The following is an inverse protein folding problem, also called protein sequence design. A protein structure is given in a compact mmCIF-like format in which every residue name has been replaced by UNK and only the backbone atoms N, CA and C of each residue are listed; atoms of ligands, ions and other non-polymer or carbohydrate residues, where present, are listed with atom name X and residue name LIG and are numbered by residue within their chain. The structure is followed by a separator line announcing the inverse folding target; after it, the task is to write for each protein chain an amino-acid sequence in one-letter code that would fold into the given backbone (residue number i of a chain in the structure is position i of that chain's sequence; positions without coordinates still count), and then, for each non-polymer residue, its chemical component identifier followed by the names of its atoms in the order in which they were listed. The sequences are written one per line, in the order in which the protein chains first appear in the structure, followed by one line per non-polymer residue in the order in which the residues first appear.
data_IF_255949029518
#
_entry.id   IF_255949029518
#
_cell.length_a   1.000
_cell.length_b   1.000
_cell.length_c   1.000
_cell.angle_alpha   90.00
_cell.angle_beta   90.00
_cell.angle_gamma   90.00
#
_symmetry.space_group_name_H-M   'P 1'
#
loop_
_entity.id
_entity.type
_entity.pdbx_description
1 polymer ?
#
# COMPACT_ATOMS: atom_id res chain seq x y z
N UNK A 1 -1.82 -38.30 -5.63
CA UNK A 1 -3.06 -38.23 -6.36
C UNK A 1 -2.59 -39.37 -7.77
N UNK A 2 -3.24 -40.50 -7.86
CA UNK A 2 -3.24 -41.57 -8.78
C UNK A 2 -3.23 -41.29 -10.35
N UNK A 3 -4.14 -40.09 -10.76
CA UNK A 3 -4.43 -39.38 -11.70
C UNK A 3 -2.84 -39.12 -12.21
N UNK A 4 -1.98 -38.42 -11.63
CA UNK A 4 -0.80 -37.30 -11.66
C UNK A 4 0.32 -38.57 -11.91
N UNK A 5 0.27 -39.87 -11.71
CA UNK A 5 0.57 -41.20 -11.68
C UNK A 5 0.79 -41.53 -13.25
N UNK A 6 -1.06 -42.24 -13.45
CA UNK A 6 -1.81 -42.91 -14.59
C UNK A 6 -1.44 -41.91 -16.23
N UNK A 7 -1.94 -40.81 -15.94
CA UNK A 7 -1.75 -39.38 -17.10
C UNK A 7 -1.11 -38.47 -16.83
N UNK A 8 0.78 -38.86 -16.83
CA UNK A 8 1.44 -38.09 -16.67
C UNK A 8 1.65 -36.46 -17.26
N UNK A 9 1.75 -35.16 -17.03
CA UNK A 9 1.53 -34.29 -17.77
C UNK A 9 3.12 -33.89 -17.94
N UNK A 10 2.80 -33.06 -19.39
CA UNK A 10 4.46 -32.65 -19.70
C UNK A 10 5.03 -31.98 -18.85
N UNK A 11 4.50 -31.24 -18.00
CA UNK A 11 5.05 -29.93 -17.24
C UNK A 11 4.03 -30.14 -16.09
N UNK A 12 4.09 -29.84 -15.11
CA UNK A 12 3.43 -29.76 -13.68
C UNK A 12 3.68 -28.93 -13.34
N UNK A 13 3.19 -27.62 -12.35
CA UNK A 13 3.69 -26.47 -11.98
C UNK A 13 2.49 -26.12 -10.62
N UNK A 14 2.57 -26.21 -9.73
CA UNK A 14 1.81 -25.69 -8.76
C UNK A 14 2.31 -24.37 -7.81
N UNK A 15 1.91 -23.38 -6.97
CA UNK A 15 1.70 -22.68 -6.38
C UNK A 15 0.78 -22.76 -5.20
N UNK A 16 0.79 -22.84 -4.36
CA UNK A 16 0.12 -23.31 -3.10
C UNK A 16 -1.43 -23.75 -3.35
N UNK A 17 -2.56 -23.01 -4.00
CA UNK A 17 -3.71 -23.59 -4.45
C UNK A 17 -3.86 -23.25 -6.08
N UNK A 18 -2.84 -22.58 -6.76
CA UNK A 18 -2.82 -22.43 -8.45
C UNK A 18 -2.26 -23.47 -9.15
N UNK A 19 -2.99 -24.32 -10.31
CA UNK A 19 -2.00 -25.16 -10.57
C UNK A 19 -2.35 -24.87 -12.12
N UNK A 20 -0.60 -24.93 -13.17
CA UNK A 20 -0.76 -25.33 -14.07
C UNK A 20 -0.29 -26.50 -14.72
N UNK A 21 -0.79 -27.21 -15.67
CA UNK A 21 -1.05 -28.40 -16.45
C UNK A 21 -0.55 -28.56 -17.73
N UNK A 22 0.47 -28.84 -18.42
CA UNK A 22 0.91 -28.68 -19.94
C UNK A 22 0.50 -30.09 -20.06
N UNK A 23 -0.09 -30.55 -21.25
CA UNK A 23 -0.77 -31.74 -21.53
C UNK A 23 -0.23 -32.16 -23.35
N UNK A 24 -0.08 -32.90 -23.69
CA UNK A 24 0.34 -33.51 -25.14
C UNK A 24 -1.42 -33.92 -25.44
N UNK A 25 -1.98 -34.61 -24.60
CA UNK A 25 -3.33 -35.09 -25.07
C UNK A 25 -4.75 -34.25 -24.25
N UNK A 26 -5.48 -34.47 -24.60
CA UNK A 26 -6.93 -34.12 -24.10
C UNK A 26 -7.06 -34.47 -22.81
N UNK A 27 -7.38 -33.63 -21.79
CA UNK A 27 -7.83 -34.38 -20.35
C UNK A 27 -9.51 -34.93 -20.30
N UNK A 28 -9.48 -35.66 -19.63
CA UNK A 28 -10.59 -35.93 -19.48
C UNK A 28 -10.92 -35.09 -18.19
N UNK A 29 -12.00 -34.04 -18.31
CA UNK A 29 -12.27 -33.37 -16.98
C UNK A 29 -13.28 -33.85 -16.08
N UNK A 30 -13.83 -34.62 -16.13
CA UNK A 30 -14.98 -35.59 -15.66
C UNK A 30 -14.36 -36.30 -14.69
N UNK A 31 -13.21 -37.76 -15.44
CA UNK A 31 -12.63 -38.52 -14.61
C UNK A 31 -11.43 -37.42 -13.57
N UNK A 32 -11.16 -36.52 -14.25
CA UNK A 32 -10.37 -35.82 -13.06
C UNK A 32 -10.76 -35.05 -12.26
N UNK A 33 -11.91 -34.37 -12.11
CA UNK A 33 -12.92 -33.85 -11.18
C UNK A 33 -12.93 -34.68 -9.86
N UNK A 34 -13.45 -36.03 -10.53
CA UNK A 34 -13.93 -37.25 -9.74
C UNK A 34 -12.54 -37.16 -8.18
N UNK A 35 -11.49 -37.25 -8.99
CA UNK A 35 -10.16 -37.32 -8.48
C UNK A 35 -9.79 -36.59 -6.93
N UNK A 36 -10.56 -35.59 -7.14
CA UNK A 36 -10.97 -34.31 -6.23
C UNK A 36 -11.87 -34.05 -5.94
N UNK A 37 -12.83 -34.96 -5.85
CA UNK A 37 -14.49 -34.78 -4.96
C UNK A 37 -14.97 -33.97 -4.32
N UNK A 38 -13.94 -33.91 -3.79
CA UNK A 38 -13.99 -32.77 -2.07
C UNK A 38 -14.00 -31.24 -2.43
N UNK A 39 -13.43 -30.83 -3.24
CA UNK A 39 -12.44 -29.65 -3.86
C UNK A 39 -13.34 -28.84 -4.64
N UNK A 40 -13.75 -27.54 -4.96
CA UNK A 40 -14.72 -26.88 -6.36
C UNK A 40 -13.50 -26.72 -7.12
N UNK A 41 -13.17 -27.61 -8.08
CA UNK A 41 -11.80 -26.76 -8.90
C UNK A 41 -12.88 -25.99 -10.44
N UNK A 42 -11.61 -24.96 -10.23
CA UNK A 42 -12.14 -23.75 -11.54
C UNK A 42 -11.05 -24.17 -12.26
N UNK A 43 -11.52 -25.33 -13.60
CA UNK A 43 -10.57 -25.84 -14.42
C UNK A 43 -10.72 -24.82 -15.78
N UNK A 44 -9.99 -24.29 -16.52
CA UNK A 44 -9.59 -23.72 -17.87
C UNK A 44 -8.57 -24.67 -18.73
N UNK A 45 -9.20 -24.66 -19.94
CA UNK A 45 -8.15 -25.75 -20.68
C UNK A 45 -8.27 -24.47 -22.03
N UNK A 46 -7.13 -24.40 -22.51
CA UNK A 46 -7.05 -23.20 -23.65
C UNK A 46 -5.44 -23.57 -24.02
N UNK A 47 -5.23 -23.00 -24.83
CA UNK A 47 -3.67 -23.09 -25.68
C UNK A 47 -3.38 -21.54 -25.27
N UNK A 48 -4.27 -20.75 -24.62
CA UNK A 48 -3.34 -19.62 -24.11
C UNK A 48 -4.05 -20.02 -22.47
N UNK A 49 -3.20 -19.76 -21.58
CA UNK A 49 -3.57 -19.72 -20.02
C UNK A 49 -3.10 -19.00 -19.23
N UNK A 50 -3.92 -17.87 -17.85
CA UNK A 50 -3.27 -17.10 -16.93
C UNK A 50 -2.20 -18.06 -15.78
N UNK A 51 -1.42 -18.19 -15.74
CA UNK A 51 -1.14 -18.68 -14.12
C UNK A 51 -0.38 -17.50 -13.54
N UNK A 52 -0.55 -17.11 -12.48
CA UNK A 52 -0.02 -16.01 -11.44
C UNK A 52 0.38 -14.75 -12.30
N UNK A 53 1.31 -13.81 -12.78
CA UNK A 53 1.52 -12.99 -13.18
C UNK A 53 2.18 -13.18 -14.72
N UNK A 54 1.95 -14.41 -15.07
CA UNK A 54 1.82 -15.13 -16.05
C UNK A 54 0.93 -15.28 -16.97
N UNK A 55 1.29 -14.91 -18.49
CA UNK A 55 0.21 -15.40 -19.68
C UNK A 55 0.92 -16.22 -19.84
N UNK A 56 0.75 -17.54 -20.22
CA UNK A 56 1.28 -18.80 -21.04
C UNK A 56 0.16 -19.13 -22.01
N UNK A 57 1.42 -19.34 -23.59
CA UNK A 57 1.02 -19.31 -24.86
C UNK A 57 1.49 -20.47 -24.82
N UNK A 58 1.29 -21.57 -26.14
CA UNK A 58 1.97 -22.34 -26.94
C UNK A 58 2.34 -21.78 -28.33
N UNK A 59 3.71 -21.44 -28.70
CA UNK A 59 4.05 -21.29 -30.37
C UNK A 59 4.31 -22.48 -30.87
N UNK A 60 3.01 -22.55 -31.75
CA UNK A 60 2.83 -23.73 -32.27
C UNK A 60 4.29 -24.09 -33.66
N UNK A 61 4.31 -22.50 -33.58
CA UNK A 61 5.67 -23.14 -35.27
C UNK A 61 6.90 -22.74 -34.71
N UNK A 62 7.13 -22.41 -33.69
CA UNK A 62 8.63 -23.12 -32.84
C UNK A 62 8.48 -23.80 -31.92
N UNK A 63 7.41 -24.60 -31.77
CA UNK A 63 7.13 -25.80 -30.70
C UNK A 63 7.49 -25.44 -29.18
N UNK A 64 7.53 -24.48 -28.28
CA UNK A 64 8.20 -23.66 -27.07
C UNK A 64 7.09 -22.58 -26.64
N UNK A 65 6.86 -23.10 -25.36
CA UNK A 65 5.96 -21.75 -24.44
C UNK A 65 6.49 -20.95 -24.37
N UNK A 66 5.56 -19.74 -25.07
CA UNK A 66 5.32 -17.99 -25.00
C UNK A 66 4.94 -17.50 -23.92
N UNK A 67 6.12 -16.58 -23.20
CA UNK A 67 5.20 -15.55 -21.73
C UNK A 67 5.26 -14.79 -22.29
N UNK A 68 4.37 -14.21 -21.50
CA UNK A 68 3.80 -12.59 -21.83
C UNK A 68 3.05 -12.14 -20.20
N UNK A 69 3.49 -10.98 -19.51
CA UNK A 69 2.72 -10.37 -18.77
C UNK A 69 1.42 -10.47 -18.07
N UNK A 70 1.45 -10.92 -17.19
CA UNK A 70 -0.45 -11.19 -17.27
C UNK A 70 -0.75 -9.79 -15.96
N UNK A 71 -1.58 -8.88 -16.22
CA UNK A 71 -1.94 -8.10 -15.44
C UNK A 71 -3.34 -8.29 -14.66
N UNK A 72 -3.64 -8.91 -13.56
CA UNK A 72 -5.30 -9.10 -13.08
C UNK A 72 -6.30 -8.32 -13.78
N UNK A 73 -7.04 -7.90 -13.58
CA UNK A 73 -8.49 -6.73 -13.77
C UNK A 73 -8.25 -5.84 -12.63
N UNK A 74 -7.79 -6.31 -12.10
CA UNK A 74 -8.49 -5.62 -10.27
C UNK A 74 -7.01 -4.89 -9.73
N UNK A 75 -5.91 -4.68 -10.59
CA UNK A 75 -4.95 -4.02 -10.57
C UNK A 75 -5.57 -2.47 -11.01
N UNK A 76 -4.74 -2.08 -9.86
CA UNK A 76 -5.02 -0.41 -9.94
C UNK A 76 -3.37 0.22 -9.67
N UNK A 77 -2.22 0.25 -10.19
CA UNK A 77 -1.63 0.75 -10.01
C UNK A 77 -0.73 1.11 -9.30
N UNK A 78 -1.15 0.82 -8.05
CA UNK A 78 -0.80 1.44 -6.90
C UNK A 78 0.37 1.17 -6.43
N UNK A 79 1.50 1.64 -6.89
CA UNK A 79 2.95 1.97 -6.67
C UNK A 79 3.06 3.17 -5.56
N UNK A 80 4.19 2.88 -4.50
CA UNK A 80 4.67 4.23 -4.02
C UNK A 80 4.75 5.42 -4.20
N UNK A 81 4.35 6.61 -3.61
CA UNK A 81 4.63 7.82 -4.21
C UNK A 81 5.60 7.84 -3.41
N UNK A 82 6.64 8.64 -4.80
CA UNK A 82 7.78 9.54 -3.98
C UNK A 82 8.21 10.37 -2.80
N UNK A 83 6.96 10.81 -2.37
CA UNK A 83 6.73 11.48 -1.17
C UNK A 83 6.70 11.30 -0.17
N UNK A 84 6.33 9.90 0.09
CA UNK A 84 6.29 9.35 0.92
C UNK A 84 7.10 8.90 1.96
N UNK A 85 6.94 8.65 3.51
CA UNK A 85 8.29 8.72 4.23
C UNK A 85 9.04 6.83 4.27
N UNK A 86 9.53 6.58 2.98
CA UNK A 86 10.30 5.66 2.65
C UNK A 86 11.65 5.45 2.72
N UNK A 87 12.69 4.91 2.95
CA UNK A 87 13.70 5.54 2.62
C UNK A 87 14.05 5.71 1.39
N UNK A 88 15.53 6.51 0.65
CA UNK A 88 15.49 7.11 -1.12
C UNK A 88 15.83 5.43 -1.89
N UNK A 89 16.16 4.57 -1.29
CA UNK A 89 16.83 3.23 -2.06
C UNK A 89 15.71 2.30 -2.32
N UNK A 90 14.50 2.38 -1.91
CA UNK A 90 13.09 1.92 -1.80
C UNK A 90 12.70 2.63 -3.00
N UNK A 91 12.45 3.71 -3.32
CA UNK A 91 12.21 4.33 -4.37
C UNK A 91 13.28 4.25 -5.91
N UNK A 92 14.12 3.81 -5.69
CA UNK A 92 15.25 3.65 -6.56
C UNK A 92 14.97 1.63 -7.08
N UNK A 93 14.76 1.03 -5.98
CA UNK A 93 14.87 -0.92 -6.08
C UNK A 93 13.55 -0.87 -6.52
N UNK A 94 12.20 -0.12 -6.77
CA UNK A 94 10.72 -0.69 -6.90
C UNK A 94 11.00 -0.48 -8.56
N UNK A 95 11.31 0.38 -9.09
CA UNK A 95 10.95 0.40 -10.66
C UNK A 95 12.23 -0.84 -11.18
N UNK A 96 13.45 -0.68 -10.63
CA UNK A 96 14.29 -1.88 -10.71
C UNK A 96 13.81 -2.97 -11.07
N UNK A 97 13.18 -3.44 -9.69
CA UNK A 97 12.83 -4.96 -9.37
C UNK A 97 11.26 -5.13 -10.71
N UNK A 98 10.65 -3.51 -10.46
CA UNK A 98 9.65 -4.12 -11.52
C UNK A 98 10.10 -4.20 -13.21
N UNK A 99 11.02 -3.67 -13.57
CA UNK A 99 11.34 -3.75 -14.98
C UNK A 99 12.36 -5.35 -15.55
N UNK A 100 13.10 -5.20 -14.36
CA UNK A 100 13.99 -7.02 -14.39
C UNK A 100 12.80 -8.03 -14.12
N UNK A 101 11.69 -7.78 -13.56
CA UNK A 101 10.26 -9.11 -13.33
C UNK A 101 10.08 -9.04 -15.01
N UNK A 102 9.51 -8.07 -16.03
CA UNK A 102 9.12 -7.71 -17.00
C UNK A 102 9.66 -8.61 -18.06
N UNK A 103 11.22 -8.29 -18.02
CA UNK A 103 12.30 -8.62 -18.87
C UNK A 103 12.10 -10.32 -18.52
N UNK A 104 12.09 -10.96 -17.07
CA UNK A 104 11.97 -12.15 -16.92
C UNK A 104 10.93 -12.80 -17.60
N UNK A 105 9.55 -12.31 -17.77
CA UNK A 105 8.55 -13.35 -18.01
C UNK A 105 8.26 -13.30 -19.19
N UNK A 106 8.38 -11.39 -20.14
CA UNK A 106 8.33 -11.74 -21.29
C UNK A 106 9.28 -12.47 -22.09
N UNK A 107 8.63 -13.66 -23.13
CA UNK A 107 9.35 -13.98 -24.30
C UNK A 107 10.34 -13.22 -25.08
N UNK A 108 9.06 -12.49 -25.58
CA UNK A 108 9.09 -11.23 -26.41
C UNK A 108 9.98 -10.10 -26.14
N UNK A 109 10.88 -9.32 -26.90
CA UNK A 109 11.07 -8.53 -26.39
C UNK A 109 9.86 -7.02 -27.37
N UNK A 110 9.53 -7.28 -27.57
CA UNK A 110 8.49 -6.35 -28.42
C UNK A 110 7.07 -6.09 -26.77
N UNK A 111 6.94 -7.50 -25.98
CA UNK A 111 6.17 -7.46 -25.28
C UNK A 111 6.91 -6.69 -23.95
N UNK A 112 8.21 -6.96 -23.88
CA UNK A 112 9.03 -6.64 -22.64
C UNK A 112 8.55 -4.71 -23.08
N UNK A 113 8.97 -4.10 -24.09
CA UNK A 113 8.86 -2.68 -24.56
C UNK A 113 6.91 -2.27 -24.14
N UNK A 114 6.42 -3.09 -24.48
CA UNK A 114 4.81 -2.91 -24.48
C UNK A 114 4.36 -2.30 -22.83
N UNK A 115 5.02 -3.64 -22.15
CA UNK A 115 4.68 -3.98 -20.30
C UNK A 115 5.55 -2.92 -19.58
N UNK A 116 6.90 -2.44 -20.27
CA UNK A 116 7.49 -1.50 -19.68
C UNK A 116 7.21 -0.28 -19.72
N UNK A 117 6.63 -0.13 -20.75
CA UNK A 117 5.54 1.70 -21.33
C UNK A 117 4.78 1.47 -20.17
N UNK A 118 3.93 1.11 -20.47
CA UNK A 118 2.61 1.11 -19.24
C UNK A 118 2.73 1.50 -17.92
N UNK A 119 4.16 1.07 -17.57
CA UNK A 119 4.38 0.17 -15.89
C UNK A 119 4.82 2.11 -15.59
N UNK A 120 6.54 2.46 -17.04
CA UNK A 120 6.63 3.57 -16.93
C UNK A 120 5.46 4.92 -16.74
N UNK A 121 4.74 4.75 -17.71
CA UNK A 121 3.93 6.03 -17.66
C UNK A 121 3.26 5.72 -16.18
N UNK A 122 3.18 4.84 -15.38
CA UNK A 122 2.34 4.48 -14.28
C UNK A 122 3.35 4.79 -12.74
N UNK A 123 4.67 4.98 -12.95
CA UNK A 123 5.44 4.95 -11.89
C UNK A 123 5.90 6.73 -12.31
N UNK A 124 5.76 7.09 -13.38
CA UNK A 124 6.02 8.35 -13.63
C UNK A 124 4.52 9.49 -13.09
N UNK A 125 3.42 8.97 -13.18
CA UNK A 125 2.25 9.12 -12.07
C UNK A 125 2.25 9.44 -10.56
N UNK A 126 3.37 8.80 -10.39
CA UNK A 126 3.39 8.62 -8.73
C UNK A 126 5.02 8.94 -8.99
N UNK A 127 5.49 10.53 -9.04
CA UNK A 127 6.41 11.02 -9.33
C UNK A 127 7.79 10.39 -9.22
N UNK A 128 8.10 9.57 -9.93
CA UNK A 128 9.46 9.01 -10.13
C UNK A 128 9.66 10.06 -11.71
N UNK A 129 11.30 10.14 -11.51
CA UNK A 129 11.54 10.62 -12.63
C UNK A 129 11.48 9.84 -13.99
N UNK A 130 11.02 10.72 -14.52
CA UNK A 130 11.26 9.89 -15.88
C UNK A 130 12.18 9.59 -16.81
N UNK A 131 13.41 10.73 -16.95
CA UNK A 131 14.28 10.22 -17.48
C UNK A 131 15.21 9.43 -16.51
N UNK A 132 15.18 8.63 -15.60
CA UNK A 132 15.95 7.66 -14.84
C UNK A 132 15.23 6.61 -14.79
N UNK A 133 13.71 6.32 -15.43
CA UNK A 133 12.50 5.56 -15.09
C UNK A 133 12.97 5.19 -17.19
N UNK A 134 13.40 5.99 -17.91
CA UNK A 134 13.52 5.75 -19.32
C UNK A 134 14.85 4.47 -19.73
N UNK A 135 15.91 5.38 -19.02
CA UNK A 135 17.46 4.59 -18.62
C UNK A 135 17.57 3.55 -17.88
N UNK A 136 16.50 3.90 -17.34
CA UNK A 136 16.31 1.97 -16.56
C UNK A 136 15.97 0.73 -17.58
N UNK A 137 14.86 1.26 -17.47
CA UNK A 137 13.78 0.64 -19.20
C UNK A 137 15.09 0.04 -20.10
N UNK A 138 15.59 1.23 -20.71
CA UNK A 138 16.46 0.37 -21.56
C UNK A 138 17.77 -0.30 -21.44
N UNK A 139 18.59 0.39 -20.44
CA UNK A 139 19.21 -0.36 -19.63
C UNK A 139 18.91 -2.17 -19.34
N UNK A 140 18.08 -2.28 -18.16
CA UNK A 140 17.27 -3.68 -18.05
C UNK A 140 17.07 -4.36 -19.76
N UNK A 141 16.69 -3.61 -20.51
CA UNK A 141 16.04 -3.85 -21.89
C UNK A 141 16.99 -5.13 -22.75
N UNK A 142 18.27 -4.60 -22.50
CA UNK A 142 19.78 -5.27 -23.32
C UNK A 142 20.35 -6.31 -22.45
N UNK A 143 19.54 -6.05 -21.49
CA UNK A 143 20.18 -7.52 -20.54
C UNK A 143 19.72 -8.84 -21.35
N UNK A 144 20.39 -9.67 -21.22
CA UNK A 144 20.38 -11.10 -22.06
C UNK A 144 19.15 -12.01 -20.73
N UNK A 145 18.20 -12.24 -21.49
CA UNK A 145 16.78 -12.62 -20.35
C UNK A 145 17.16 -14.19 -20.01
N UNK A 146 18.14 -15.41 -20.57
CA UNK A 146 18.68 -16.41 -20.50
C UNK A 146 19.11 -15.91 -19.20
N UNK A 147 20.16 -15.57 -18.74
CA UNK A 147 21.03 -14.88 -17.76
C UNK A 147 20.48 -14.31 -16.38
N UNK A 148 18.73 -14.09 -16.68
CA UNK A 148 17.94 -13.32 -15.83
C UNK A 148 17.18 -14.42 -15.16
N UNK A 149 17.18 -15.74 -15.54
CA UNK A 149 15.87 -16.62 -15.40
C UNK A 149 16.54 -17.59 -13.94
N UNK A 150 17.87 -17.81 -14.38
CA UNK A 150 18.29 -18.65 -12.93
C UNK A 150 18.10 -18.15 -11.47
N UNK A 151 17.59 -19.20 -10.93
CA UNK A 151 17.43 -18.56 -9.18
C UNK A 151 19.10 -18.39 -8.78
N UNK A 152 19.25 -17.05 -8.21
CA UNK A 152 20.51 -16.53 -7.93
C UNK A 152 20.54 -17.68 -6.45
N UNK A 153 21.69 -18.45 -6.04
CA UNK A 153 21.98 -19.42 -4.75
C UNK A 153 22.40 -17.69 -3.45
N UNK A 154 21.43 -17.99 -2.75
CA UNK A 154 22.10 -17.11 -1.59
C UNK A 154 23.40 -17.25 -0.81
N UNK A 155 23.71 -16.53 -1.40
CA UNK A 155 25.50 -16.55 -0.76
C UNK A 155 25.01 -16.18 1.14
N UNK A 156 24.85 -17.37 1.40
CA UNK A 156 24.73 -17.25 3.45
C UNK A 156 26.36 -16.57 3.45
N UNK A 157 26.43 -15.41 3.70
CA UNK A 157 27.61 -14.69 4.39
C UNK A 157 27.36 -14.77 6.13
N UNK A 158 28.21 -16.33 6.18
CA UNK A 158 27.81 -16.24 8.34
C UNK A 158 28.25 -15.17 9.03
N UNK A 159 26.71 -14.54 9.64
CA UNK A 159 26.98 -13.09 10.14
C UNK A 159 28.45 -13.35 11.32
N UNK A 160 29.09 -12.57 11.08
CA UNK A 160 30.22 -12.41 12.21
C UNK A 160 29.21 -12.33 13.60
N UNK A 161 29.53 -13.30 15.29
CA UNK A 161 28.71 -12.69 16.03
C UNK A 161 28.65 -11.90 16.64
N UNK A 162 29.74 -10.96 16.41
CA UNK A 162 30.23 -9.72 17.28
C UNK A 162 29.78 -7.97 16.51
N UNK A 163 28.60 -8.23 16.15
CA UNK A 163 27.60 -6.95 16.35
C UNK A 163 26.76 -6.33 17.13
N UNK A 164 26.92 -4.94 17.59
CA UNK A 164 26.06 -4.59 18.65
C UNK A 164 24.46 -4.33 17.56
N UNK A 165 23.58 -4.66 17.90
CA UNK A 165 22.59 -3.96 17.13
C UNK A 165 21.76 -2.98 17.80
N UNK A 166 22.14 -1.86 16.62
CA UNK A 166 21.39 -0.53 17.39
C UNK A 166 19.86 -0.46 16.73
N UNK A 167 18.59 0.35 17.56
CA UNK A 167 17.45 0.24 16.50
C UNK A 167 17.26 1.55 16.98
N UNK A 168 16.47 2.42 15.78
CA UNK A 168 16.70 3.31 15.12
C UNK A 168 14.99 4.18 14.71
N UNK A 169 14.03 4.64 14.94
CA UNK A 169 13.11 4.63 14.13
C UNK A 169 13.64 5.21 12.58
N UNK A 170 12.97 5.03 11.52
CA UNK A 170 13.15 5.82 10.49
C UNK A 170 13.09 6.99 10.27
N UNK A 171 13.68 8.25 10.32
CA UNK A 171 13.06 9.62 9.90
C UNK A 171 13.94 9.64 8.86
N UNK A 172 13.64 10.81 8.36
CA UNK A 172 15.16 11.29 6.85
C UNK A 172 16.08 11.83 7.33
N UNK A 173 16.15 12.05 8.87
CA UNK A 173 17.64 12.59 8.97
C UNK A 173 18.54 10.87 9.75
N UNK A 174 17.99 10.33 9.30
CA UNK A 174 18.91 8.89 10.02
C UNK A 174 20.30 8.40 9.44
N UNK A 175 20.20 9.31 8.50
CA UNK A 175 21.69 9.65 8.01
C UNK A 175 22.90 10.35 9.22
N UNK A 176 22.30 11.35 9.31
CA UNK A 176 23.24 12.09 10.73
C UNK A 176 23.30 11.55 11.81
N UNK A 177 21.64 10.84 12.16
CA UNK A 177 21.72 9.98 13.54
C UNK A 177 22.83 8.77 13.81
N UNK A 178 23.12 8.05 12.28
CA UNK A 178 24.50 6.85 12.07
C UNK A 178 25.40 7.39 12.10
N UNK A 179 25.51 8.61 11.31
CA UNK A 179 26.88 9.65 11.46
C UNK A 179 27.81 9.77 13.53
N UNK A 180 26.32 10.59 13.74
CA UNK A 180 26.92 10.93 15.13
C UNK A 180 26.81 10.05 16.14
N UNK A 181 25.94 8.29 15.91
CA UNK A 181 26.53 7.37 16.48
C UNK A 181 28.25 6.56 16.22
N UNK A 182 28.07 6.34 15.08
CA UNK A 182 29.16 5.82 15.19
C UNK A 182 30.44 6.95 15.20
N UNK A 183 30.53 8.13 15.29
CA UNK A 183 32.09 9.08 16.10
C UNK A 183 32.14 8.98 17.26
N UNK A 184 30.47 9.11 17.87
CA UNK A 184 30.53 8.16 19.47
C UNK A 184 31.07 6.80 19.72
N UNK A 185 30.79 6.04 18.94
CA UNK A 185 30.90 4.52 19.17
C UNK A 185 32.73 4.25 18.63
N UNK A 186 33.17 5.20 17.38
CA UNK A 186 34.39 5.20 17.45
C UNK A 186 35.56 5.49 18.36
N UNK A 187 35.02 6.98 19.02
CA UNK A 187 35.59 7.63 20.36
C UNK A 187 35.77 6.22 21.60
N UNK A 188 34.38 6.15 21.55
CA UNK A 188 34.68 5.18 22.77
C UNK A 188 35.36 3.35 23.07
N UNK A 189 35.31 3.30 21.49
CA UNK A 189 36.14 1.67 20.91
C UNK A 189 37.80 2.49 21.50
N UNK A 190 38.45 3.47 21.97
CA UNK A 190 39.89 4.02 21.81
C UNK A 190 39.94 3.84 23.47
N UNK A 191 38.79 4.09 24.10
CA UNK A 191 38.95 4.44 25.34
C UNK A 191 38.61 2.72 26.28
N UNK A 192 37.85 2.17 25.51
CA UNK A 192 37.47 0.61 25.80
C UNK A 192 37.59 -0.27 24.86
N UNK A 193 39.04 -0.83 25.06
CA UNK A 193 39.61 -2.40 24.43
C UNK A 193 38.99 -3.41 23.86
N UNK A 194 37.77 -4.03 24.55
CA UNK A 194 37.07 -4.79 24.38
C UNK A 194 36.32 -4.34 23.19
N UNK A 195 36.14 -3.06 22.81
CA UNK A 195 34.75 -2.75 22.20
C UNK A 195 35.16 -2.70 20.80
N UNK A 196 36.73 -2.92 20.30
CA UNK A 196 37.44 -2.88 19.10
C UNK A 196 36.98 -4.09 17.94
N UNK A 197 36.26 -5.22 18.75
CA UNK A 197 35.75 -6.46 17.79
C UNK A 197 34.56 -6.06 17.71
N UNK A 198 33.43 -4.87 18.29
CA UNK A 198 32.13 -4.95 17.68
C UNK A 198 31.84 -4.22 16.85
N UNK A 199 31.29 -4.57 15.53
CA UNK A 199 31.06 -3.94 14.78
C UNK A 199 29.46 -2.94 15.08
N UNK A 200 29.09 -2.44 14.73
CA UNK A 200 27.63 -1.47 15.05
C UNK A 200 27.10 -1.55 13.91
N UNK A 201 25.83 -2.34 13.88
CA UNK A 201 24.40 -2.86 12.95
C UNK A 201 23.23 -2.02 13.20
N UNK A 202 23.14 -1.07 12.72
CA UNK A 202 21.78 -0.22 12.40
C UNK A 202 20.62 -0.81 12.21
N UNK A 203 19.69 -0.97 12.43
CA UNK A 203 18.17 -1.33 12.62
C UNK A 203 17.17 -0.16 12.19
N UNK A 204 16.52 0.25 10.70
CA UNK A 204 15.77 1.34 11.05
C UNK A 204 14.35 0.76 10.89
N UNK A 205 13.45 0.81 12.26
CA UNK A 205 12.02 0.59 12.13
C UNK A 205 11.32 1.25 11.57
N UNK A 206 10.48 1.22 10.77
CA UNK A 206 9.56 2.15 10.16
C UNK A 206 8.44 1.99 10.62
N UNK A 207 8.39 3.33 11.48
CA UNK A 207 6.54 3.65 12.49
C UNK A 207 5.25 2.88 11.83
N UNK A 208 4.93 2.14 12.65
CA UNK A 208 3.51 1.95 12.53
C UNK A 208 2.57 2.49 11.86
N UNK A 209 2.33 2.23 10.58
CA UNK A 209 0.81 3.05 9.74
C UNK A 209 -0.40 2.85 10.04
N UNK A 210 -1.47 3.06 9.75
CA UNK A 210 -2.54 3.16 10.47
C UNK A 210 -3.11 2.16 10.52
N UNK A 211 -3.09 1.52 9.05
CA UNK A 211 -2.82 -0.07 8.84
C UNK A 211 -2.55 -1.08 9.31
N UNK A 212 -1.37 -0.74 9.55
CA UNK A 212 -0.39 -1.81 10.67
C UNK A 212 -1.10 -1.54 12.51
N UNK A 213 -1.32 -0.44 12.84
CA UNK A 213 -2.11 -0.09 14.33
C UNK A 213 -3.05 -1.19 14.05
N UNK A 214 -4.27 -0.99 13.16
CA UNK A 214 -5.75 -1.77 12.81
C UNK A 214 -5.57 -2.99 12.67
N UNK A 215 -4.37 -3.71 12.30
CA UNK A 215 -4.07 -5.21 11.66
C UNK A 215 -3.48 -5.87 13.12
N UNK A 216 -2.18 -5.32 13.41
CA UNK A 216 -1.65 -5.61 14.22
C UNK A 216 -1.53 -5.55 15.62
N UNK A 217 -1.56 -4.79 16.03
CA UNK A 217 -1.72 -3.69 17.44
C UNK A 217 -2.82 -4.90 17.83
N UNK A 218 -3.93 -5.07 17.70
CA UNK A 218 -5.27 -5.44 18.10
C UNK A 218 -5.30 -6.61 18.30
N UNK A 219 -3.66 -7.40 17.77
CA UNK A 219 -3.71 -9.12 18.31
C UNK A 219 -3.21 -9.04 19.48
N UNK A 220 -2.67 -8.01 20.13
CA UNK A 220 -1.66 -7.79 21.44
C UNK A 220 -2.54 -6.98 22.41
N UNK A 221 -3.35 -7.62 23.68
CA UNK A 221 -3.43 -7.39 24.80
C UNK A 221 -4.42 -7.05 25.51
N UNK A 222 -4.96 -8.33 26.19
CA UNK A 222 -5.89 -8.27 27.51
C UNK A 222 -6.05 -7.52 28.84
N UNK A 223 -5.98 -6.40 28.88
CA UNK A 223 -5.66 -5.25 29.59
C UNK A 223 -6.39 -3.86 28.79
N UNK A 224 -6.90 -4.34 28.24
CA UNK A 224 -7.93 -2.44 27.57
C UNK A 224 -8.58 -2.41 29.15
N UNK A 225 -8.52 -1.05 29.08
CA UNK A 225 -9.25 -0.27 30.31
C UNK A 225 -10.30 -0.16 29.39
N UNK A 226 -11.38 -0.15 29.70
CA UNK A 226 -12.95 0.40 28.67
C UNK A 226 -12.95 1.93 28.37
N UNK A 227 -12.10 2.20 27.00
CA UNK A 227 -12.30 3.17 26.78
C UNK A 227 -13.23 3.82 26.06
N UNK A 228 -13.99 4.68 25.95
CA UNK A 228 -15.45 4.90 24.83
C UNK A 228 -15.28 6.55 24.65
N UNK A 229 -15.80 6.97 23.94
CA UNK A 229 -15.76 8.30 23.44
C UNK A 229 -17.39 8.74 24.36
N UNK A 230 -17.62 9.54 24.41
CA UNK A 230 -18.58 10.30 25.30
C UNK A 230 -18.96 11.74 25.15
N UNK A 231 -20.26 12.18 25.62
CA UNK A 231 -20.64 13.73 25.12
C UNK A 231 -20.01 14.23 26.14
N UNK A 232 -19.43 15.68 25.46
CA UNK A 232 -18.73 16.71 25.76
C UNK A 232 -19.66 17.24 26.86
N UNK A 233 -20.90 16.93 27.37
CA UNK A 233 -22.21 17.41 28.56
C UNK A 233 -22.50 19.22 28.40
N UNK A 234 -21.94 19.40 26.98
CA UNK A 234 -22.28 20.80 26.62
C UNK A 234 -24.08 20.40 25.76
N UNK A 235 -24.59 21.54 25.25
CA UNK A 235 -25.66 21.35 24.46
C UNK A 235 -25.36 21.17 23.36
N UNK A 236 -24.62 20.10 22.97
CA UNK A 236 -23.79 19.75 21.46
C UNK A 236 -24.46 19.06 20.62
N UNK A 237 -24.98 19.84 19.26
CA UNK A 237 -26.22 19.68 18.47
C UNK A 237 -24.97 17.41 17.99
N UNK A 238 -23.99 17.75 18.20
CA UNK A 238 -23.23 16.18 17.63
C UNK A 238 -23.16 15.33 18.52
N UNK A 239 -23.18 15.19 19.79
CA UNK A 239 -23.22 14.33 20.94
C UNK A 239 -24.04 13.42 20.74
N UNK A 240 -25.14 13.90 20.09
CA UNK A 240 -26.79 12.77 19.54
C UNK A 240 -26.22 12.02 18.19
N UNK A 241 -24.98 11.56 17.84
CA UNK A 241 -24.51 10.92 16.98
C UNK A 241 -23.50 9.89 17.67
N UNK A 242 -23.04 10.84 18.68
CA UNK A 242 -21.84 9.81 19.45
C UNK A 242 -22.22 8.29 19.62
N UNK A 243 -21.37 7.15 19.46
CA UNK A 243 -21.56 5.86 19.49
C UNK A 243 -20.57 5.87 21.08
N UNK A 244 -21.50 5.63 21.95
CA UNK A 244 -20.85 5.12 23.64
C UNK A 244 -20.15 3.71 23.54
N UNK A 245 -20.06 3.01 22.93
CA UNK A 245 -19.38 1.45 23.04
C UNK A 245 -18.32 1.67 23.19
N UNK A 246 -17.87 0.34 24.06
CA UNK A 246 -16.64 0.37 24.18
C UNK A 246 -15.61 -0.62 22.92
N UNK A 247 -16.52 -1.04 22.21
CA UNK A 247 -16.00 -1.62 20.89
C UNK A 247 -16.74 -1.83 19.99
N UNK A 248 -16.86 -1.35 18.23
CA UNK A 248 -17.09 -1.52 17.29
C UNK A 248 -17.26 -3.27 17.01
N UNK A 249 -18.19 -3.80 16.64
CA UNK A 249 -17.96 -5.30 15.58
C UNK A 249 -18.02 -4.35 14.07
N UNK A 250 -16.80 -5.11 12.99
CA UNK A 250 -17.06 -4.86 11.52
C UNK A 250 -16.45 -6.23 11.17
N UNK A 251 -17.87 -6.47 10.33
CA UNK A 251 -17.34 -7.93 9.59
C UNK A 251 -15.98 -9.22 9.95
N UNK A 252 -16.69 -9.67 10.81
CA UNK A 252 -15.51 -10.70 11.45
C UNK A 252 -14.44 -10.09 12.42
N UNK A 253 -14.17 -8.85 13.00
CA UNK A 253 -13.62 -8.93 13.76
C UNK A 253 -14.30 -7.59 15.21
N UNK A 254 -13.78 -7.43 16.06
CA UNK A 254 -14.16 -6.40 17.15
C UNK A 254 -13.44 -5.25 17.22
N UNK A 255 -13.13 -3.83 16.98
CA UNK A 255 -12.33 -2.89 17.28
C UNK A 255 -12.77 -2.12 18.46
N UNK A 256 -11.57 -2.64 19.61
CA UNK A 256 -11.86 -1.96 21.25
C UNK A 256 -11.21 -0.32 20.86
N UNK A 257 -11.86 0.49 21.26
CA UNK A 257 -11.94 2.00 21.75
C UNK A 257 -10.73 2.22 22.29
N UNK A 258 -9.57 3.13 22.13
CA UNK A 258 -8.23 3.00 22.59
C UNK A 258 -8.15 4.39 23.50
N UNK A 259 -9.10 5.31 23.22
CA UNK A 259 -8.98 7.01 24.46
C UNK A 259 -10.55 6.88 24.39
N UNK A 260 -10.41 7.56 25.99
CA UNK A 260 -12.05 8.37 26.55
C UNK A 260 -11.93 9.81 25.68
N UNK A 261 -12.48 9.91 24.61
CA UNK A 261 -12.23 11.03 23.93
C UNK A 261 -13.85 11.50 24.38
N UNK A 262 -13.83 12.96 24.12
CA UNK A 262 -15.60 13.47 23.51
C UNK A 262 -15.25 14.72 22.38
N UNK A 263 -16.41 14.60 22.36
CA UNK A 263 -17.08 15.65 20.85
C UNK A 263 -15.70 16.78 20.71
N UNK A 264 -15.03 17.22 22.03
CA UNK A 264 -14.29 18.56 21.74
C UNK A 264 -12.63 17.92 21.46
N UNK A 265 -12.63 16.47 21.80
CA UNK A 265 -11.43 16.24 20.75
C UNK A 265 -10.77 16.37 20.04
N UNK A 266 -9.54 16.87 20.16
CA UNK A 266 -8.88 17.09 18.62
C UNK A 266 -7.88 16.32 18.41
N UNK A 267 -7.02 15.99 16.85
CA UNK A 267 -5.76 15.65 16.91
C UNK A 267 -6.36 14.10 16.72
N UNK A 268 -7.43 13.47 15.96
CA UNK A 268 -7.87 12.13 16.41
C UNK A 268 -8.30 11.56 14.95
N UNK A 269 -8.47 10.20 15.23
CA UNK A 269 -8.61 9.36 14.38
C UNK A 269 -10.36 8.64 14.96
N UNK A 270 -11.30 9.34 13.73
CA UNK A 270 -12.86 8.82 14.29
C UNK A 270 -12.85 7.28 12.96
N UNK A 271 -14.37 7.14 13.75
CA UNK A 271 -15.16 6.31 12.66
C UNK A 271 -16.57 6.60 12.66
N UNK A 272 -17.10 6.56 11.25
CA UNK A 272 -18.55 7.06 10.75
C UNK A 272 -19.47 5.58 10.76
N UNK A 273 -20.02 5.39 11.50
CA UNK A 273 -20.85 3.88 11.37
C UNK A 273 -22.41 4.53 10.42
N UNK A 274 -22.95 3.70 9.26
CA UNK A 274 -24.03 3.36 8.86
C UNK A 274 -24.77 2.47 9.78
N UNK A 275 -25.55 2.62 10.26
CA UNK A 275 -26.55 1.57 11.47
C UNK A 275 -27.02 0.84 10.57
N UNK A 276 -27.86 1.21 9.15
CA UNK A 276 -28.52 0.83 7.79
C UNK A 276 -27.68 -0.15 6.99
N UNK A 277 -26.57 0.02 6.40
CA UNK A 277 -25.71 -0.51 5.58
C UNK A 277 -24.53 -1.21 6.47
N UNK A 278 -24.28 -1.15 7.72
CA UNK A 278 -23.09 -1.84 8.22
C UNK A 278 -21.86 -1.62 7.89
N UNK A 279 -21.87 -0.92 6.96
CA UNK A 279 -20.80 0.13 6.50
C UNK A 279 -20.05 1.12 7.31
N UNK A 280 -18.78 1.52 7.16
CA UNK A 280 -18.33 2.11 7.89
C UNK A 280 -17.06 3.00 7.29
N UNK A 281 -16.70 4.51 7.68
CA UNK A 281 -15.75 5.25 7.23
C UNK A 281 -14.89 5.53 8.15
N UNK A 282 -13.54 5.47 7.92
CA UNK A 282 -12.67 5.86 8.80
C UNK A 282 -12.30 6.83 8.63
N UNK A 283 -11.82 8.08 8.88
CA UNK A 283 -11.26 9.66 9.22
C UNK A 283 -10.18 9.75 10.05
N UNK A 284 -9.31 10.63 9.80
CA UNK A 284 -8.30 11.82 10.40
C UNK A 284 -8.86 13.20 10.63
N UNK A 285 -8.40 13.46 11.84
CA UNK A 285 -8.56 15.03 11.59
C UNK A 285 -8.08 15.73 12.63
N UNK A 286 -7.60 17.15 12.69
CA UNK A 286 -6.66 17.71 13.42
C UNK A 286 -7.77 18.81 14.09
N UNK A 287 -8.79 19.31 13.25
CA UNK A 287 -9.99 19.91 14.03
C UNK A 287 -10.54 18.97 15.89
N UNK A 288 -11.56 19.71 16.25
CA UNK A 288 -12.45 18.58 17.30
C UNK A 288 -13.39 17.83 16.25
N UNK A 289 -13.23 16.72 17.17
CA UNK A 289 -14.55 16.02 16.16
C UNK A 289 -15.67 17.04 15.79
N UNK A 290 -16.33 17.25 16.87
CA UNK A 290 -17.54 17.93 16.67
C UNK A 290 -17.58 18.85 15.38
N UNK A 291 -16.55 19.52 14.71
CA UNK A 291 -16.20 20.58 13.90
C UNK A 291 -15.99 19.44 12.44
N UNK A 292 -15.56 18.67 12.27
CA UNK A 292 -15.25 17.46 11.40
C UNK A 292 -16.67 16.90 11.37
N UNK A 293 -17.76 16.69 12.12
CA UNK A 293 -18.81 15.79 12.12
C UNK A 293 -19.87 16.91 11.54
N UNK A 294 -19.67 18.11 12.14
CA UNK A 294 -20.80 19.45 10.84
C UNK A 294 -20.35 19.57 10.24
N UNK A 295 -18.59 19.38 9.13
CA UNK A 295 -18.67 19.13 7.92
C UNK A 295 -19.08 18.36 6.80
N UNK A 296 -19.34 17.15 7.43
CA UNK A 296 -19.52 15.74 7.08
C UNK A 296 -21.21 16.01 6.84
N UNK A 297 -22.14 16.60 7.72
CA UNK A 297 -23.58 16.84 8.47
C UNK A 297 -23.57 17.88 7.13
N UNK A 298 -22.83 19.01 7.07
CA UNK A 298 -23.37 20.18 5.73
C UNK A 298 -23.00 20.06 4.66
N UNK A 299 -22.16 18.49 4.18
CA UNK A 299 -22.03 17.83 3.02
C UNK A 299 -22.88 17.05 2.16
N UNK A 300 -23.60 16.62 3.80
CA UNK A 300 -24.62 15.94 2.59
C UNK A 300 -26.22 16.49 2.90
N UNK A 301 -26.26 17.75 3.88
CA UNK A 301 -27.54 18.68 3.87
C UNK A 301 -27.24 19.74 2.27
N UNK A 302 -25.90 20.07 1.62
CA UNK A 302 -25.17 21.05 1.00
C UNK A 302 -25.30 19.84 -0.43
N UNK A 303 -25.14 19.00 -0.44
CA UNK A 303 -25.11 18.21 -1.61
C UNK A 303 -25.74 18.53 -3.25
N UNK A 304 -25.10 18.87 -3.89
CA UNK A 304 -25.05 19.35 -5.48
C UNK A 304 -24.53 17.90 -6.09
N UNK A 305 -25.62 16.86 -7.19
CA UNK A 305 -24.78 16.40 -7.63
C UNK A 305 -23.78 16.54 -8.59
N UNK A 306 -22.61 16.10 -9.22
CA UNK A 306 -21.80 16.61 -9.62
C UNK A 306 -21.10 17.79 -9.42
N UNK A 307 -21.18 17.93 -8.51
CA UNK A 307 -20.19 19.28 -7.72
C UNK A 307 -19.67 18.60 -6.31
N UNK A 308 -19.63 17.80 -5.63
CA UNK A 308 -19.20 17.30 -4.25
C UNK A 308 -18.65 16.13 -4.62
N UNK A 309 -17.91 15.30 -6.15
CA UNK A 309 -17.61 14.66 -6.35
C UNK A 309 -16.54 14.09 -5.43
N UNK A 310 -16.25 14.07 -4.12
CA UNK A 310 -14.84 13.35 -3.63
C UNK A 310 -15.30 12.79 -2.21
N UNK A 311 -16.57 13.29 -1.69
CA UNK A 311 -17.41 12.65 -0.32
C UNK A 311 -17.75 11.65 -0.27
N UNK A 312 -17.15 10.39 0.03
CA UNK A 312 -17.73 9.15 -0.33
C UNK A 312 -19.03 8.72 1.13
N UNK A 313 -18.71 9.55 2.10
CA UNK A 313 -19.52 9.76 3.58
C UNK A 313 -20.30 10.76 2.88
N UNK A 314 -20.60 11.41 2.25
CA UNK A 314 -21.65 12.44 1.57
C UNK A 314 -22.81 11.28 0.50
N UNK A 315 -21.85 11.02 -0.51
CA UNK A 315 -22.61 10.36 -1.73
C UNK A 315 -23.29 9.41 -0.47
N UNK A 316 -22.93 8.07 0.01
CA UNK A 316 -23.56 7.35 0.63
C UNK A 316 -24.60 7.72 1.38
N UNK A 317 -24.75 8.73 2.34
CA UNK A 317 -25.76 8.97 3.54
C UNK A 317 -27.15 9.80 2.69
N UNK A 318 -26.67 9.90 1.20
CA UNK A 318 -27.50 10.43 0.59
C UNK A 318 -28.27 9.39 -0.58
N UNK A 319 -27.83 7.81 -0.26
CA UNK A 319 -28.85 6.90 -0.84
C UNK A 319 -30.04 6.94 -0.68
N UNK A 320 -31.13 6.52 -1.07
CA UNK A 320 -32.84 6.34 -0.92
C UNK A 320 -32.57 5.71 0.49
N UNK A 321 -33.55 6.25 1.43
CA UNK A 321 -33.71 5.55 2.39
C UNK A 321 -32.91 5.49 3.95
N UNK A 322 -31.86 6.56 3.72
CA UNK A 322 -30.90 7.04 4.92
C UNK A 322 -31.71 8.01 5.64
N UNK A 323 -31.55 8.25 6.65
CA UNK A 323 -32.21 8.97 8.15
C UNK A 323 -30.57 9.35 8.62
N UNK A 324 -30.42 10.61 8.72
CA UNK A 324 -29.16 10.79 9.11
C UNK A 324 -29.59 10.39 11.07
N UNK A 325 -30.25 11.10 11.54
CA UNK A 325 -30.87 10.44 12.86
C UNK A 325 -30.66 9.48 13.52
N UNK A 326 -30.82 8.19 12.86
CA UNK A 326 -31.03 7.06 12.88
C UNK A 326 -29.73 6.22 12.73
N UNK A 327 -29.46 6.60 11.08
CA UNK A 327 -28.24 5.59 10.49
C UNK A 327 -26.97 5.90 10.56
N UNK A 328 -26.80 7.51 11.15
CA UNK A 328 -25.02 7.98 11.09
C UNK A 328 -25.12 7.83 12.92
N UNK A 329 -23.77 7.20 13.12
CA UNK A 329 -23.19 7.31 14.41
C UNK A 329 -21.46 7.17 13.82
N UNK A 330 -21.18 7.76 15.23
CA UNK A 330 -19.52 8.00 15.11
C UNK A 330 -18.97 7.72 16.58
N UNK A 331 -17.89 7.44 16.51
CA UNK A 331 -16.75 7.18 17.57
C UNK A 331 -15.48 7.81 17.51
N UNK A 332 -14.68 8.10 18.64
CA UNK A 332 -13.37 8.36 18.20
C UNK A 332 -12.17 6.97 18.89
N UNK A 333 -11.60 6.35 17.97
CA UNK A 333 -10.74 5.70 17.96
C UNK A 333 -9.90 5.32 18.50
N UNK A 334 -9.19 6.90 18.37
CA UNK A 334 -7.85 6.89 18.91
C UNK A 334 -7.55 8.84 18.58
N UNK A 335 -7.34 9.51 19.91
CA UNK A 335 -7.33 10.63 19.93
C UNK A 335 -5.71 11.15 20.10
N UNK A 336 -5.28 12.56 20.85
CA UNK A 336 -4.13 12.69 20.88
C UNK A 336 -2.93 12.30 20.15
N UNK A 337 -2.66 12.54 19.11
CA UNK A 337 -2.08 12.24 17.86
C UNK A 337 -1.03 12.89 17.94
N UNK A 338 0.30 13.62 17.51
CA UNK A 338 1.19 14.10 17.03
C UNK A 338 0.83 15.09 16.54
N UNK A 339 0.63 16.72 16.75
CA UNK A 339 0.46 17.63 15.99
C UNK A 339 0.95 17.58 14.62
N UNK A 340 0.27 18.22 13.58
CA UNK A 340 0.33 17.92 12.11
C UNK A 340 1.33 18.81 12.05
N UNK A 341 1.56 19.93 12.36
CA UNK A 341 2.67 20.99 12.21
C UNK A 341 3.63 20.30 12.58
N UNK A 342 4.19 19.47 13.91
CA UNK A 342 5.38 18.68 14.13
C UNK A 342 5.47 17.76 13.05
N UNK A 343 4.21 16.83 12.75
CA UNK A 343 4.34 15.94 11.41
C UNK A 343 4.85 16.59 10.12
N UNK A 344 4.20 17.08 9.51
CA UNK A 344 4.77 18.10 8.47
C UNK A 344 6.02 19.08 8.89
N UNK A 345 6.41 19.74 9.77
CA UNK A 345 7.73 20.44 9.70
C UNK A 345 8.68 18.72 9.93
N UNK A 346 8.50 17.93 10.43
CA UNK A 346 9.42 16.56 10.17
C UNK A 346 9.44 16.34 8.35
N UNK A 347 8.61 16.90 7.60
CA UNK A 347 8.50 16.37 6.38
C UNK A 347 8.70 17.53 5.87
N UNK A 348 8.93 18.81 6.10
CA UNK A 348 8.88 20.09 5.18
C UNK A 348 10.66 20.45 5.69
N UNK A 349 11.08 20.39 6.99
CA UNK A 349 12.33 20.49 7.36
C UNK A 349 14.06 19.13 6.60
N UNK A 350 13.24 19.01 5.34
CA UNK A 350 14.32 18.36 4.57
C UNK A 350 15.10 19.38 4.01
N UNK A 351 15.61 19.44 4.42
CA UNK A 351 17.22 20.35 3.35
C UNK A 351 17.22 20.40 2.31
N UNK A 352 17.05 20.95 1.01
CA UNK A 352 16.62 20.97 -0.34
C UNK A 352 18.48 21.10 -0.03
N UNK A 353 19.39 19.75 -0.72
CA UNK A 353 20.77 19.81 -0.55
C UNK A 353 21.11 20.73 -2.04
N UNK A 354 21.62 21.53 -1.60
CA UNK A 354 22.21 22.44 -3.18
C UNK A 354 22.56 21.53 -4.24
N UNK A 355 22.07 21.57 -5.43
CA UNK A 355 22.33 21.17 -6.37
C UNK A 355 22.73 22.00 -7.36
N UNK A 356 24.37 21.83 -7.36
CA UNK A 356 24.84 22.66 -8.21
C UNK A 356 24.44 22.47 -9.53
N UNK A 357 23.54 22.84 -10.18
CA UNK A 357 23.97 23.31 -11.79
C UNK A 357 22.34 24.55 -11.92
N UNK A 358 22.63 25.74 -11.79
CA UNK A 358 21.45 26.58 -11.98
C UNK A 358 21.39 26.55 -13.58
N UNK A 359 20.04 26.57 -13.93
CA UNK A 359 19.68 27.80 -14.85
C UNK A 359 18.07 28.28 -14.15
N UNK A 360 17.54 29.22 -14.82
CA UNK A 360 16.37 29.91 -14.07
C UNK A 360 14.92 29.24 -13.93
N UNK A 361 14.68 28.42 -13.41
CA UNK A 361 12.91 28.33 -13.18
C UNK A 361 12.22 29.15 -12.32
N UNK A 362 11.01 30.20 -13.07
CA UNK A 362 10.47 31.06 -12.35
C UNK A 362 9.83 31.25 -10.80
N UNK A 363 10.20 31.41 -9.74
CA UNK A 363 9.33 31.57 -8.75
C UNK A 363 8.26 31.37 -8.81
N UNK A 364 7.56 30.45 -8.53
CA UNK A 364 6.24 30.14 -8.34
C UNK A 364 6.08 30.38 -6.90
N UNK A 365 6.20 31.40 -6.47
CA UNK A 365 5.18 31.81 -4.55
C UNK A 365 4.45 31.32 -4.82
N UNK A 366 4.34 30.19 -3.80
CA UNK A 366 2.96 29.51 -2.88
C UNK A 366 2.32 30.19 -2.53
N UNK A 367 1.19 30.86 -3.03
CA UNK A 367 0.44 31.73 -2.17
C UNK A 367 -0.71 30.81 -1.45
N UNK A 368 -0.91 31.22 0.03
CA UNK A 368 -1.97 30.08 0.63
C UNK A 368 -3.02 29.71 0.11
N UNK A 369 -3.44 27.85 0.04
CA UNK A 369 -4.49 27.55 -0.65
C UNK A 369 -5.93 27.47 0.03
N UNK A 370 -6.33 29.14 -0.08
CA UNK A 370 -7.33 29.08 0.39
C UNK A 370 -7.86 30.46 -0.30
N UNK A 371 -8.78 30.09 -1.66
CA UNK A 371 -9.18 31.02 -2.53
C UNK A 371 -9.56 30.24 -3.74
N UNK A 372 -11.00 29.50 -4.10
CA UNK A 372 -11.54 29.09 -5.30
C UNK A 372 -10.93 28.96 -6.26
N UNK A 373 -11.28 27.95 -7.24
CA UNK A 373 -11.59 28.01 -8.11
C UNK A 373 -12.55 26.51 -9.07
N UNK A 374 -12.99 26.71 -10.41
CA UNK A 374 -13.67 26.06 -10.82
C UNK A 374 -12.79 25.28 -11.82
N UNK A 375 -13.44 24.35 -12.62
CA UNK A 375 -12.73 23.28 -12.91
C UNK A 375 -11.98 23.10 -14.40
N UNK A 376 -11.30 22.49 -14.94
CA UNK A 376 -10.69 21.95 -15.74
C UNK A 376 -11.40 20.67 -16.45
N UNK A 377 -12.16 20.67 -17.63
CA UNK A 377 -12.71 19.44 -17.74
C UNK A 377 -11.82 18.43 -18.60
N UNK A 378 -12.17 16.96 -18.52
CA UNK A 378 -11.70 15.90 -19.16
C UNK A 378 -12.81 15.76 -19.64
N UNK A 379 -13.55 15.90 -20.74
CA UNK A 379 -14.65 14.59 -21.39
C UNK A 379 -14.27 13.54 -21.79
N UNK A 380 -15.04 12.48 -21.56
CA UNK A 380 -15.20 10.85 -21.43
C UNK A 380 -16.49 10.98 -22.44
N UNK A 381 -16.52 10.63 -23.65
CA UNK A 381 -17.56 10.07 -24.02
C UNK A 381 -18.39 8.92 -23.84
N UNK A 382 -19.34 9.21 -23.72
CA UNK A 382 -20.67 7.79 -23.50
C UNK A 382 -20.97 6.74 -24.77
N UNK A 383 -20.50 5.78 -24.45
CA UNK A 383 -21.21 5.06 -25.39
C UNK A 383 -21.87 4.06 -24.39
N UNK A 384 -23.22 3.75 -25.00
CA UNK A 384 -24.50 2.70 -24.39
C UNK A 384 -23.91 1.44 -24.67
#
# INVERSE_FOLDING_TARGET
YKWLIIKRPLKYFRFIDDILLITSNEIDLIYFREQFGYLKLNIIVSDFVNFLDLNVSNDSFLCKLKFKLYIKPTYNGSYLITTSNHPPHIFKNIPKSIFLRIRKICSSFIDYLYFSGKVLFTLYNRGYDYKYLENLMFKIGQENRSLLLPYKQKITKKFNSNFIKTFFDHDNNFVMIKELFLKSFFELTKIYGWMSDLEPFFIFKIKPNLSFLCVHLMSFSYNLQLCRTVSCSKNCKICMYINNDYYISLDGFILPMLSNATCDSCNLVYIIICLRCKVFYIGETFKSLNVRIRQHLNGIKRFIPYLNIENEVTQHFRKIGHIIQHDFRVCVFKDKLEDIKIRRAKLLTIPVSPNKHSTPKKRLICKPIDEYMEPISSRIPKIY
#
